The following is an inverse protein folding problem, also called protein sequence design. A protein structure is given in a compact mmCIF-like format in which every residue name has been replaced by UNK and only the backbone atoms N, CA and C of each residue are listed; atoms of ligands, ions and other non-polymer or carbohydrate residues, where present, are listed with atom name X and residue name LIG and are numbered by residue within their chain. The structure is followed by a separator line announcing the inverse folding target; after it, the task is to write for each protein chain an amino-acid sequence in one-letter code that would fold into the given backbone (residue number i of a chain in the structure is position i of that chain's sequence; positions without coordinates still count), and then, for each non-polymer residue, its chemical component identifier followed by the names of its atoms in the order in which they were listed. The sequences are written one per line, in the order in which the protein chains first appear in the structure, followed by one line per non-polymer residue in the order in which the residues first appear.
data_IF_612531279707
#
_entry.id   IF_612531279707
#
_cell.length_a   1.000
_cell.length_b   1.000
_cell.length_c   1.000
_cell.angle_alpha   90.00
_cell.angle_beta   90.00
_cell.angle_gamma   90.00
#
_symmetry.space_group_name_H-M   'P 1'
#
loop_
_entity.id
_entity.type
_entity.pdbx_description
1 polymer ?
#
# COMPACT_ATOMS: atom_id res chain seq x y z
N UNK A 1 21.20 11.42 -6.34
CA UNK A 1 20.86 9.97 -7.39
C UNK A 1 19.57 8.90 -6.12
N UNK A 2 18.70 8.83 -6.13
CA UNK A 2 17.57 8.03 -5.73
C UNK A 2 18.23 6.46 -5.67
N UNK A 3 18.36 6.12 -4.60
CA UNK A 3 18.44 4.46 -4.49
C UNK A 3 17.64 3.86 -4.37
N UNK A 4 17.26 2.83 -5.42
CA UNK A 4 15.79 1.97 -5.93
C UNK A 4 15.92 0.69 -4.86
N UNK A 5 15.34 0.05 -4.09
CA UNK A 5 15.37 -0.91 -3.24
C UNK A 5 16.03 -1.76 -4.71
N UNK A 6 14.95 -1.99 -5.49
CA UNK A 6 14.96 -2.67 -6.33
C UNK A 6 14.81 -1.95 -8.22
N UNK A 7 15.40 -1.65 -9.12
CA UNK A 7 15.09 -1.60 -10.83
C UNK A 7 15.62 -2.44 -11.21
N UNK A 8 14.67 -3.21 -12.38
CA UNK A 8 15.27 -4.05 -13.71
C UNK A 8 16.35 -3.40 -14.67
N UNK A 9 16.72 -4.17 -15.07
CA UNK A 9 17.96 -3.47 -16.24
C UNK A 9 17.27 -3.32 -17.26
N UNK A 10 17.79 -1.88 -17.68
CA UNK A 10 17.37 -1.12 -18.55
C UNK A 10 16.01 -0.52 -18.35
N UNK A 11 15.22 -0.66 -17.19
CA UNK A 11 13.97 0.48 -16.85
C UNK A 11 14.33 1.47 -16.03
N UNK A 12 13.58 2.38 -16.31
CA UNK A 12 13.60 3.97 -15.38
C UNK A 12 12.03 4.53 -14.85
N UNK A 13 12.10 4.67 -14.06
CA UNK A 13 10.90 5.61 -13.73
C UNK A 13 11.12 6.96 -14.74
N UNK A 14 9.79 7.38 -15.03
CA UNK A 14 9.68 8.86 -15.83
C UNK A 14 9.12 9.62 -14.14
N UNK A 15 9.77 11.07 -15.05
CA UNK A 15 8.48 11.88 -13.80
C UNK A 15 7.58 12.86 -14.58
N UNK A 16 6.59 13.10 -13.72
CA UNK A 16 5.96 14.17 -14.19
C UNK A 16 5.34 14.97 -12.80
N UNK A 17 5.04 16.32 -13.40
CA UNK A 17 4.67 17.57 -12.24
C UNK A 17 3.00 16.62 -11.63
N UNK A 18 2.18 17.24 -10.00
CA UNK A 18 1.48 16.72 -9.87
C UNK A 18 0.19 17.44 -10.69
N UNK A 19 0.45 18.41 -11.50
CA UNK A 19 -0.66 18.74 -12.53
C UNK A 19 -1.05 17.82 -14.00
N UNK A 20 0.22 17.10 -14.37
CA UNK A 20 -0.23 16.01 -15.03
C UNK A 20 -1.67 15.19 -14.99
N UNK A 21 -2.24 15.28 -16.20
CA UNK A 21 -3.68 15.06 -16.10
C UNK A 21 -3.99 13.19 -15.41
N UNK A 22 -2.50 12.18 -15.64
CA UNK A 22 -2.68 11.05 -15.62
C UNK A 22 -2.32 10.56 -14.54
N UNK A 23 -1.41 11.58 -13.72
CA UNK A 23 -1.06 11.74 -12.49
C UNK A 23 -2.40 12.11 -11.42
N UNK A 24 -3.01 12.86 -11.92
CA UNK A 24 -4.57 13.51 -10.94
C UNK A 24 -5.15 12.03 -11.39
N UNK A 25 -4.99 11.17 -12.02
CA UNK A 25 -6.12 10.24 -12.33
C UNK A 25 -5.82 8.81 -11.47
N UNK A 26 -4.02 8.84 -11.36
CA UNK A 26 -3.92 7.84 -10.74
C UNK A 26 -3.93 7.95 -9.04
N UNK A 27 -3.96 9.56 -8.60
CA UNK A 27 -4.53 10.32 -7.49
C UNK A 27 -5.87 9.91 -7.21
N UNK A 28 -6.61 10.08 -8.37
CA UNK A 28 -8.10 9.49 -7.89
C UNK A 28 -8.14 7.85 -7.80
N UNK A 29 -7.70 7.18 -8.25
CA UNK A 29 -7.35 5.82 -7.75
C UNK A 29 -6.57 5.42 -6.65
N UNK A 30 -5.71 5.84 -6.33
CA UNK A 30 -5.38 6.00 -4.93
C UNK A 30 -6.77 5.96 -4.00
N UNK A 31 -7.41 7.17 -3.76
CA UNK A 31 -8.68 7.31 -3.05
C UNK A 31 -9.45 6.13 -3.46
N UNK A 32 -10.02 5.99 -4.82
CA UNK A 32 -11.14 4.85 -4.50
C UNK A 32 -11.27 4.08 -4.71
N UNK A 33 -9.82 3.33 -5.22
CA UNK A 33 -9.53 2.00 -5.30
C UNK A 33 -8.72 1.41 -4.29
N UNK A 34 -7.65 2.17 -3.59
CA UNK A 34 -6.66 1.22 -2.68
C UNK A 34 -7.67 1.12 -1.20
N UNK A 35 -7.57 -0.26 -1.12
CA UNK A 35 -8.01 -1.04 0.34
C UNK A 35 -6.86 -0.88 1.49
N UNK A 36 -5.73 -0.20 1.04
CA UNK A 36 -4.93 0.07 2.55
C UNK A 36 -4.89 1.12 3.21
N UNK A 37 -5.69 1.31 4.16
CA UNK A 37 -5.64 3.07 4.52
C UNK A 37 -4.68 3.45 5.15
N UNK A 38 -3.79 2.75 5.31
CA UNK A 38 -2.63 3.54 5.85
C UNK A 38 -1.22 3.68 5.11
N UNK A 39 -0.90 2.78 3.77
CA UNK A 39 -0.24 2.99 3.08
C UNK A 39 -0.94 3.09 2.20
N UNK A 40 -1.68 3.43 1.63
CA UNK A 40 -2.58 3.90 -0.16
C UNK A 40 -2.15 4.32 -1.42
N UNK A 41 -1.57 3.20 -2.22
CA UNK A 41 -1.31 3.44 -3.71
C UNK A 41 -2.37 3.03 -4.52
N UNK A 42 -2.12 3.92 -5.71
CA UNK A 42 -3.42 4.15 -6.74
C UNK A 42 -2.76 4.26 -8.16
N UNK A 43 -2.60 3.42 -9.07
CA UNK A 43 -2.66 3.51 -10.59
C UNK A 43 -3.25 3.65 -11.69
N UNK A 44 -2.40 3.98 -12.86
CA UNK A 44 -3.58 3.81 -13.89
C UNK A 44 -2.79 3.61 -15.38
N UNK A 45 -3.67 2.73 -16.20
CA UNK A 45 -3.04 2.28 -17.15
C UNK A 45 -3.31 3.12 -18.38
N UNK A 46 -2.42 3.80 -19.51
CA UNK A 46 -3.00 5.18 -20.30
C UNK A 46 -2.40 4.47 -21.50
N UNK A 47 -3.13 4.54 -22.70
CA UNK A 47 -2.18 4.79 -23.96
C UNK A 47 -3.23 5.64 -24.79
N UNK A 48 -2.59 6.28 -25.95
CA UNK A 48 -3.06 7.13 -26.69
C UNK A 48 -3.85 8.27 -25.70
N UNK A 49 -3.25 9.30 -24.96
CA UNK A 49 -3.94 9.93 -23.71
C UNK A 49 -5.10 9.63 -22.86
N UNK A 50 -5.51 8.34 -22.64
CA UNK A 50 -6.71 7.56 -22.60
C UNK A 50 -6.65 6.96 -21.39
N UNK A 51 -7.15 7.04 -20.76
CA UNK A 51 -6.87 6.09 -19.23
C UNK A 51 -8.04 4.73 -19.11
N UNK A 52 -7.34 3.79 -20.24
CA UNK A 52 -7.97 2.64 -19.89
C UNK A 52 -8.39 1.70 -18.96
N UNK A 53 -7.31 1.83 -17.78
CA UNK A 53 -8.00 0.91 -16.60
C UNK A 53 -7.15 2.00 -14.79
N UNK A 54 -7.96 1.65 -14.07
CA UNK A 54 -7.49 2.20 -13.06
C UNK A 54 -7.40 0.89 -11.98
N UNK A 55 -6.29 1.02 -10.89
CA UNK A 55 -6.21 -0.03 -9.47
C UNK A 55 -6.13 0.48 -8.79
N UNK A 56 -5.97 0.15 -7.27
CA UNK A 56 -5.59 0.53 -5.80
C UNK A 56 -4.92 -1.15 -5.35
N UNK A 57 -4.17 -0.68 -4.18
CA UNK A 57 -3.24 -2.00 -3.57
C UNK A 57 -4.18 -2.28 -2.48
N UNK A 58 -4.13 -3.53 -1.98
CA UNK A 58 -4.79 -4.28 -0.70
C UNK A 58 -6.10 -4.69 -1.72
N UNK A 59 -5.79 -5.07 -3.29
CA UNK A 59 -6.84 -6.40 -3.63
C UNK A 59 -8.38 -5.66 -4.60
N UNK A 60 -7.30 -3.87 -4.68
CA UNK A 60 -8.75 -3.35 -5.40
C UNK A 60 -10.16 -2.72 -4.60
N UNK A 61 -9.79 -3.21 -3.27
CA UNK A 61 -11.20 -3.33 -2.51
C UNK A 61 -11.92 -2.27 -2.39
N UNK A 62 -11.13 -0.87 -2.27
CA UNK A 62 -11.63 0.83 -2.18
C UNK A 62 -11.46 1.08 -0.64
N UNK A 63 -11.94 2.40 -0.41
CA UNK A 63 -11.36 3.04 0.96
C UNK A 63 -12.98 2.92 2.04
N UNK A 64 -13.71 2.52 0.86
CA UNK A 64 -14.82 1.87 2.23
C UNK A 64 -13.78 0.74 2.98
N UNK A 65 -13.34 0.24 2.66
CA UNK A 65 -13.19 -1.20 3.74
C UNK A 65 -11.63 -0.81 4.78
N UNK A 66 -12.21 -0.39 5.50
CA UNK A 66 -11.35 -0.32 6.79
C UNK A 66 -10.61 -1.85 7.11
N UNK A 67 -9.14 -2.01 7.01
CA UNK A 67 -8.33 -2.67 7.44
C UNK A 67 -7.48 -2.32 8.31
N UNK A 68 -7.29 -3.14 9.43
CA UNK A 68 -6.64 -2.92 10.58
C UNK A 68 -4.86 -3.35 10.26
N UNK A 69 -3.64 -3.03 9.87
CA UNK A 69 -2.53 -3.58 9.61
C UNK A 69 -1.84 -4.91 10.76
N UNK A 70 -2.36 -5.80 11.18
CA UNK A 70 -1.45 -6.30 12.09
C UNK A 70 -0.11 -6.15 12.46
N UNK A 71 0.78 -5.72 11.70
CA UNK A 71 1.98 -5.19 11.82
C UNK A 71 2.33 -3.96 13.14
N UNK A 72 1.36 -2.98 12.73
CA UNK A 72 1.12 -1.88 13.40
C UNK A 72 0.47 -2.18 14.82
N UNK A 73 -0.16 -2.90 14.97
CA UNK A 73 -1.29 -3.20 16.28
C UNK A 73 0.09 -4.24 17.37
N UNK A 74 0.56 -5.02 16.50
CA UNK A 74 1.90 -5.67 17.03
C UNK A 74 3.05 -4.95 17.13
N UNK A 75 3.53 -3.78 16.25
CA UNK A 75 4.52 -2.98 16.49
C UNK A 75 5.87 -3.76 15.97
N UNK A 76 5.45 -4.22 14.81
CA UNK A 76 6.65 -4.70 14.02
C UNK A 76 7.54 -4.17 13.69
N UNK A 77 8.87 -4.69 13.86
CA UNK A 77 9.60 -3.70 13.12
C UNK A 77 10.10 -3.87 11.41
N UNK A 78 10.52 -2.71 11.53
CA UNK A 78 10.66 -2.37 9.16
C UNK A 78 10.96 -3.72 8.54
N UNK A 79 10.64 -4.05 8.05
CA UNK A 79 10.94 -5.51 6.99
C UNK A 79 10.38 -6.69 7.94
N UNK A 80 9.56 -7.03 8.98
CA UNK A 80 9.48 -8.25 9.88
C UNK A 80 7.78 -8.23 9.77
N UNK A 81 7.08 -9.55 9.94
CA UNK A 81 5.90 -9.90 10.23
C UNK A 81 5.09 -9.28 8.88
N UNK A 82 5.32 -9.58 7.51
CA UNK A 82 4.45 -9.74 6.36
C UNK A 82 3.75 -10.51 6.33
N UNK A 83 3.87 -11.97 6.74
CA UNK A 83 3.37 -13.19 6.94
C UNK A 83 1.86 -12.43 8.00
N UNK A 84 1.86 -11.43 8.83
CA UNK A 84 0.65 -11.47 9.36
C UNK A 84 -0.70 -10.48 8.57
N UNK A 85 -0.48 -10.36 7.33
CA UNK A 85 -1.21 -9.54 6.32
C UNK A 85 -0.71 -10.04 4.86
N UNK A 86 -2.10 -10.67 4.31
CA UNK A 86 -1.75 -10.43 2.91
C UNK A 86 -2.38 -9.54 1.90
N UNK A 87 -2.80 -8.78 2.84
CA UNK A 87 -2.85 -7.18 1.97
C UNK A 87 -1.68 -6.71 1.69
N UNK A 88 -0.67 -6.97 1.94
CA UNK A 88 0.63 -6.82 1.66
C UNK A 88 1.52 -7.77 0.20
N UNK A 89 1.00 -8.67 0.10
CA UNK A 89 0.95 -9.65 -1.08
C UNK A 89 1.10 -8.72 -2.25
N UNK A 90 2.28 -8.97 -3.27
CA UNK A 90 2.07 -9.16 -3.92
C UNK A 90 1.72 -8.81 -4.96
N UNK A 91 0.52 -9.85 -4.82
CA UNK A 91 -0.80 -9.77 -5.50
C UNK A 91 -1.87 -8.72 -5.32
N UNK A 92 -1.87 -8.19 -3.88
CA UNK A 92 -2.41 -6.80 -3.95
C UNK A 92 -2.12 -5.68 -3.98
N UNK A 93 -0.82 -5.76 -4.68
CA UNK A 93 -0.11 -4.50 -5.33
C UNK A 93 -0.78 -4.01 -5.84
N UNK A 94 -0.71 -2.46 -6.26
CA UNK A 94 -1.66 -1.57 -7.37
C UNK A 94 -1.03 -1.93 -8.77
N UNK A 95 -0.33 -2.57 -8.80
CA UNK A 95 0.75 -2.20 -10.17
C UNK A 95 -0.23 -3.76 -10.83
N UNK A 96 0.38 -5.00 -9.77
CA UNK A 96 -0.40 -5.93 -10.35
C UNK A 96 -1.66 -6.44 -10.30
N UNK A 97 -2.83 -6.00 -9.30
CA UNK A 97 -4.02 -5.87 -9.54
C UNK A 97 -4.56 -4.94 -10.72
N UNK A 98 -3.35 -3.96 -11.57
CA UNK A 98 -3.42 -3.23 -12.57
C UNK A 98 -3.75 -3.94 -14.25
N UNK A 99 -2.85 -5.23 -13.80
CA UNK A 99 -2.50 -6.43 -14.96
C UNK A 99 -3.71 -6.46 -14.96
N UNK A 100 -4.25 -7.26 -13.69
CA UNK A 100 -5.15 -8.30 -13.60
C UNK A 100 -6.53 -7.65 -14.23
N UNK A 101 -6.74 -6.15 -13.35
CA UNK A 101 -7.86 -5.39 -13.92
C UNK A 101 -8.29 -5.18 -15.44
N UNK A 102 -6.99 -5.29 -15.80
CA UNK A 102 -7.03 -4.81 -17.94
C UNK A 102 -6.84 -5.94 -18.48
N UNK A 103 -6.72 -7.21 -17.89
CA UNK A 103 -6.90 -8.78 -18.34
C UNK A 103 -8.44 -8.78 -18.65
N UNK A 104 -8.79 -8.51 -17.28
CA UNK A 104 -10.46 -9.18 -16.70
C UNK A 104 -11.41 -8.13 -18.22
N UNK A 105 -11.38 -6.69 -18.24
CA UNK A 105 -11.80 -5.97 -19.01
C UNK A 105 -11.71 -6.19 -20.49
N UNK A 106 -10.74 -7.13 -20.55
CA UNK A 106 -10.33 -7.81 -22.66
C UNK A 106 -9.22 -6.21 -22.77
N UNK A 107 -8.15 -5.14 -21.71
CA UNK A 107 -7.59 -4.38 -22.53
C UNK A 107 -6.14 -5.08 -22.80
N UNK A 108 -5.76 -4.88 -23.83
CA UNK A 108 -4.25 -4.89 -23.62
C UNK A 108 -3.14 -4.17 -23.07
N UNK A 109 -2.39 -4.13 -22.13
CA UNK A 109 -0.93 -3.41 -21.50
C UNK A 109 -0.54 -3.17 -22.36
N UNK A 110 0.04 -4.09 -23.29
CA UNK A 110 1.24 -3.76 -24.34
C UNK A 110 1.17 -2.51 -24.91
N UNK A 111 2.85 -2.14 -24.62
CA UNK A 111 2.99 -0.47 -25.35
C UNK A 111 2.11 0.45 -25.08
N UNK A 112 1.25 -0.06 -23.38
CA UNK A 112 0.54 1.48 -23.05
C UNK A 112 1.42 1.28 -21.72
N UNK A 113 1.13 2.93 -20.66
CA UNK A 113 2.23 3.09 -19.84
C UNK A 113 1.51 3.43 -18.44
N UNK A 114 2.20 3.39 -17.09
CA UNK A 114 1.44 3.11 -15.73
C UNK A 114 1.30 4.25 -15.34
N UNK A 115 1.04 5.05 -14.61
CA UNK A 115 1.20 6.08 -13.77
C UNK A 115 0.62 5.79 -12.70
N UNK A 116 1.87 5.98 -11.91
CA UNK A 116 1.92 5.44 -10.21
C UNK A 116 1.54 6.42 -9.46
N UNK A 117 0.74 7.17 -8.01
CA UNK A 117 0.58 7.88 -6.86
C UNK A 117 0.28 7.06 -5.48
N UNK A 118 1.08 7.92 -4.43
CA UNK A 118 1.00 7.11 -3.55
C UNK A 118 2.21 5.98 -2.44
N UNK A 119 3.21 6.13 -4.15
CA UNK A 119 4.19 5.46 -3.81
C UNK A 119 5.54 5.98 -4.76
N UNK A 120 6.76 5.59 -4.31
CA UNK A 120 8.03 6.20 -5.59
C UNK A 120 9.11 5.30 -6.01
N UNK A 121 8.81 4.00 -6.05
CA UNK A 121 9.00 2.92 -6.37
C UNK A 121 8.51 1.52 -6.49
N UNK A 122 8.60 0.55 -7.27
CA UNK A 122 7.51 -0.69 -7.89
C UNK A 122 8.77 -1.69 -7.49
N UNK A 123 8.34 -2.51 -6.20
CA UNK A 123 9.35 -4.27 -6.16
C UNK A 123 9.21 -4.87 -7.43
N UNK A 124 10.37 -6.19 -7.12
CA UNK A 124 10.59 -6.82 -8.17
C UNK A 124 9.33 -7.85 -8.97
N UNK A 125 8.15 -8.35 -8.14
CA UNK A 125 7.15 -8.61 -8.56
C UNK A 125 6.29 -7.72 -9.23
N UNK A 126 6.18 -6.66 -8.99
CA UNK A 126 5.17 -5.46 -9.91
C UNK A 126 5.95 -5.19 -11.25
N UNK A 127 7.29 -5.09 -10.89
CA UNK A 127 7.79 -4.75 -12.45
C UNK A 127 7.84 -5.92 -12.95
N UNK A 128 7.89 -6.91 -12.78
CA UNK A 128 7.77 -8.42 -13.51
C UNK A 128 6.30 -8.37 -14.04
N UNK A 129 5.38 -8.10 -13.46
CA UNK A 129 3.84 -8.24 -14.32
C UNK A 129 3.66 -7.00 -14.67
N UNK A 130 4.01 -5.99 -14.92
CA UNK A 130 3.73 -4.81 -15.92
C UNK A 130 4.82 -4.78 -17.34
N UNK A 131 6.21 -6.22 -16.72
CA UNK A 131 7.17 -6.15 -18.10
C UNK A 131 6.90 -7.28 -18.73
N UNK A 132 6.18 -8.15 -18.18
CA UNK A 132 5.35 -9.31 -18.59
C UNK A 132 4.49 -9.17 -19.49
N UNK A 133 3.30 -8.03 -19.03
CA UNK A 133 2.00 -7.46 -19.64
C UNK A 133 2.58 -6.63 -21.00
N UNK A 134 3.96 -6.39 -21.02
CA UNK A 134 4.64 -4.91 -22.32
C UNK A 134 4.36 -3.62 -22.33
N UNK A 135 4.27 -3.14 -20.56
CA UNK A 135 4.33 -2.03 -20.71
C UNK A 135 5.34 -1.30 -20.57
N UNK A 136 5.39 -0.23 -21.20
CA UNK A 136 6.56 0.79 -22.13
C UNK A 136 7.33 1.70 -20.85
N UNK A 137 6.43 2.36 -20.13
CA UNK A 137 6.83 3.24 -18.95
C UNK A 137 6.06 3.41 -17.83
N UNK A 138 6.73 3.72 -16.98
CA UNK A 138 6.19 3.95 -15.29
C UNK A 138 6.68 5.20 -15.35
N UNK A 139 5.67 5.92 -14.97
CA UNK A 139 5.74 7.64 -14.48
C UNK A 139 5.24 7.61 -12.73
N UNK A 140 6.01 8.06 -12.17
CA UNK A 140 5.71 8.88 -10.92
C UNK A 140 5.80 10.09 -10.58
N UNK A 141 5.51 10.82 -9.33
CA UNK A 141 5.79 12.23 -9.14
C UNK A 141 7.35 12.59 -9.14
N UNK A 142 7.28 14.04 -9.73
CA UNK A 142 9.19 14.50 -9.87
C UNK A 142 9.71 14.62 -8.13
N UNK A 143 8.52 14.57 -7.37
CA UNK A 143 8.65 14.79 -5.95
C UNK A 143 8.23 13.34 -4.94
N UNK A 144 8.12 12.58 -5.97
CA UNK A 144 7.56 10.99 -5.27
C UNK A 144 8.32 10.56 -4.28
N UNK A 145 9.54 10.72 -4.18
CA UNK A 145 10.49 9.92 -2.65
C UNK A 145 10.53 10.83 -2.02
N UNK A 146 10.63 12.39 -1.43
CA UNK A 146 10.13 13.06 -0.45
C UNK A 146 8.69 13.21 -0.16
N UNK A 147 7.99 13.13 -1.10
CA UNK A 147 6.28 12.97 -1.14
C UNK A 147 5.82 11.74 -0.30
N UNK A 148 6.37 10.34 -1.25
CA UNK A 148 5.21 9.64 0.07
C UNK A 148 6.82 8.59 0.66
N UNK A 149 7.68 9.25 1.32
CA UNK A 149 8.35 8.70 2.30
C UNK A 149 7.57 8.17 3.26
N UNK A 150 8.22 7.02 4.16
CA UNK A 150 7.04 6.59 4.98
C UNK A 150 6.54 7.21 6.46
N UNK A 151 6.92 7.81 6.74
CA UNK A 151 6.34 8.74 7.48
C UNK A 151 6.10 9.85 7.41
N UNK A 152 5.55 10.42 6.09
CA UNK A 152 4.62 11.72 5.66
C UNK A 152 3.54 10.54 5.17
N UNK A 153 3.92 9.46 4.55
CA UNK A 153 2.33 8.81 4.29
C UNK A 153 1.56 8.54 5.20
N UNK A 154 2.21 8.01 6.45
CA UNK A 154 2.03 7.90 7.85
C UNK A 154 1.39 8.71 8.57
N UNK A 155 2.06 10.18 8.47
CA UNK A 155 1.34 11.21 8.96
C UNK A 155 0.58 11.52 7.87
N UNK A 156 0.21 11.62 6.94
CA UNK A 156 -1.15 11.78 6.35
C UNK A 156 -2.19 10.69 6.87
N UNK A 157 -1.77 9.80 6.90
CA UNK A 157 -3.18 8.36 7.24
C UNK A 157 -3.57 8.01 8.40
N UNK A 158 -2.74 8.24 9.56
CA UNK A 158 -2.61 8.19 11.01
C UNK A 158 -3.56 9.31 11.76
N UNK A 159 -3.44 10.81 10.84
CA UNK A 159 -4.21 11.75 11.61
C UNK A 159 -5.73 11.45 11.81
N UNK A 160 -5.41 11.55 13.15
CA UNK A 160 -6.72 11.07 14.23
C UNK A 160 -6.30 9.75 15.31
N UNK A 161 -5.57 9.41 15.43
CA UNK A 161 -5.11 8.73 16.23
C UNK A 161 -4.19 9.66 17.31
N UNK A 162 -5.05 10.67 18.57
CA UNK A 162 -4.29 11.07 19.32
C UNK A 162 -3.44 10.30 20.21
N UNK A 163 -2.11 11.12 20.04
CA UNK A 163 -1.31 10.79 21.53
C UNK A 163 -1.75 10.92 22.75
N UNK A 164 -2.76 10.46 22.95
CA UNK A 164 -2.89 9.83 24.69
C UNK A 164 -1.91 9.12 25.50
N UNK A 165 -0.88 9.78 25.78
CA UNK A 165 -0.16 9.24 26.31
C UNK A 165 -0.27 9.65 27.79
N UNK A 166 -1.35 8.03 28.04
CA UNK A 166 -1.04 8.29 29.75
C UNK A 166 -0.12 7.54 30.05
N UNK A 167 0.87 8.19 31.31
CA UNK A 167 1.68 7.86 32.01
C UNK A 167 0.57 6.90 33.52
N UNK A 168 1.52 5.90 33.16
CA UNK A 168 1.02 5.21 34.47
C UNK A 168 1.83 5.46 35.84
N UNK A 169 1.42 5.44 37.08
CA UNK A 169 2.13 6.05 38.33
C UNK A 169 3.62 5.04 38.64
N UNK A 170 3.72 4.21 37.53
CA UNK A 170 5.61 3.62 37.72
C UNK A 170 5.82 4.14 36.95
N UNK A 171 5.43 5.16 35.65
CA UNK A 171 6.47 5.93 34.92
C UNK A 171 6.93 5.48 33.47
N UNK A 172 6.12 3.62 33.15
CA UNK A 172 5.89 3.28 32.73
C UNK A 172 5.07 4.30 31.25
N UNK A 173 5.59 3.95 29.64
CA UNK A 173 4.94 4.66 28.49
C UNK A 173 4.33 3.49 27.70
N UNK A 174 3.45 3.82 27.32
CA UNK A 174 2.58 2.63 26.50
C UNK A 174 1.61 3.61 25.55
N UNK A 175 2.16 3.11 24.39
CA UNK A 175 1.20 3.55 23.11
C UNK A 175 0.32 2.46 23.24
N UNK A 176 -0.88 3.49 23.31
CA UNK A 176 -2.49 2.87 22.88
C UNK A 176 -3.11 3.36 21.93
N UNK A 177 -3.25 2.84 20.75
CA UNK A 177 -4.47 3.16 19.82
C UNK A 177 -5.41 3.00 20.16
N UNK A 178 -6.71 4.39 20.33
CA UNK A 178 -7.78 4.23 20.14
C UNK A 178 -8.55 4.80 19.66
N UNK A 179 -9.18 4.67 18.30
CA UNK A 179 -9.92 5.16 17.80
C UNK A 179 -11.14 5.58 18.19
N UNK A 180 -11.45 7.72 17.67
CA UNK A 180 -12.13 8.20 18.09
C UNK A 180 -13.66 7.67 18.29
N UNK A 181 -13.87 6.56 17.45
CA UNK A 181 -15.06 6.30 17.29
C UNK A 181 -15.01 4.29 17.69
N UNK A 182 -15.61 4.11 18.95
CA UNK A 182 -16.24 2.61 18.98
C UNK A 182 -17.25 2.66 17.84
N UNK A 183 -17.36 2.14 16.85
CA UNK A 183 -18.29 1.74 16.32
C UNK A 183 -18.73 0.58 16.92
N UNK A 184 -19.87 -0.47 17.30
CA UNK A 184 -20.32 -1.66 17.75
C UNK A 184 -19.69 -2.78 16.95
N UNK A 185 -19.25 -2.87 16.24
CA UNK A 185 -18.66 -3.67 15.39
C UNK A 185 -17.33 -4.85 15.98
N UNK A 186 -16.79 -3.78 16.95
CA UNK A 186 -15.99 -4.36 17.76
C UNK A 186 -16.12 -5.47 19.02
N UNK A 187 -16.99 -6.86 18.54
CA UNK A 187 -16.61 -7.71 18.93
C UNK A 187 -15.79 -8.73 18.46
N UNK A 188 -14.68 -8.59 18.71
CA UNK A 188 -13.62 -9.81 17.94
C UNK A 188 -14.28 -11.40 18.28
N UNK A 189 -14.81 -11.77 17.49
CA UNK A 189 -14.42 -13.62 18.25
C UNK A 189 -13.57 -13.81 18.09
N UNK A 190 -13.50 -13.87 19.40
CA UNK A 190 -11.88 -13.95 19.99
C UNK A 190 -11.12 -15.21 19.80
N UNK A 191 -10.11 -14.81 19.43
CA UNK A 191 -9.61 -15.99 19.46
C UNK A 191 -9.50 -17.55 19.83
N UNK A 192 -9.51 -18.35 19.91
CA UNK A 192 -9.60 -19.58 21.46
C UNK A 192 -7.71 -19.13 21.79
N UNK A 193 -8.38 -19.63 23.08
CA UNK A 193 -6.81 -19.66 23.71
C UNK A 193 -5.76 -20.22 23.09
N UNK A 194 -5.97 -21.57 22.36
CA UNK A 194 -5.37 -22.02 21.62
C UNK A 194 -4.16 -21.60 20.34
N UNK A 195 -5.30 -20.97 19.53
CA UNK A 195 -4.73 -20.14 18.97
C UNK A 195 -3.74 -18.73 18.71
N UNK A 196 -4.22 -17.81 19.99
CA UNK A 196 -3.81 -17.04 20.50
C UNK A 196 -1.96 -17.40 21.13
N UNK A 197 -2.10 -18.57 21.66
CA UNK A 197 -0.69 -19.45 22.48
C UNK A 197 0.29 -20.04 21.02
N UNK A 198 -0.18 -20.86 20.35
CA UNK A 198 0.14 -21.18 18.91
C UNK A 198 1.29 -20.05 18.45
N UNK A 199 0.46 -18.75 18.41
CA UNK A 199 0.93 -17.42 17.39
C UNK A 199 2.53 -16.88 18.68
N UNK A 200 1.86 -16.82 19.75
CA UNK A 200 3.09 -16.54 21.04
C UNK A 200 4.43 -17.70 20.68
N UNK A 201 4.08 -19.04 20.89
CA UNK A 201 4.96 -19.73 20.56
C UNK A 201 5.67 -20.09 19.52
N UNK A 202 5.60 -19.13 18.03
CA UNK A 202 5.73 -19.54 16.99
C UNK A 202 6.50 -18.14 16.74
N UNK A 203 6.34 -16.92 17.75
CA UNK A 203 7.31 -15.97 17.67
C UNK A 203 8.64 -16.00 18.80
N UNK A 204 8.44 -16.98 19.67
CA UNK A 204 9.21 -17.16 20.58
C UNK A 204 10.64 -17.68 19.88
N UNK A 205 10.05 -18.84 18.77
CA UNK A 205 10.69 -19.76 18.03
C UNK A 205 11.74 -19.14 16.93
N UNK A 206 11.18 -17.88 16.89
CA UNK A 206 12.15 -17.11 15.54
C UNK A 206 12.80 -16.42 16.21
N UNK A 207 13.24 -16.03 17.23
CA UNK A 207 14.49 -15.07 18.64
C UNK A 207 15.33 -16.00 18.46
#
# INVERSE_FOLDING_TARGET
MIDYPYLPPNRRFKFVPLTDPHMIAAEGARRECAGDSLYPVGVVLVQDDQVLARAGNGFNRGSGIKHICPRVVLECPSGTGYDLCTLHDSIGHAETMLMQIALEQGINPSGCDVYMFGHWWCCEPCWKAMIDAGVRDVYVLDDAHERFSRDRVFAETLTGSRDDLRLEQDGTTHRVYVPESIDPIFTFEADSPELAARRLENVRKQM
#
